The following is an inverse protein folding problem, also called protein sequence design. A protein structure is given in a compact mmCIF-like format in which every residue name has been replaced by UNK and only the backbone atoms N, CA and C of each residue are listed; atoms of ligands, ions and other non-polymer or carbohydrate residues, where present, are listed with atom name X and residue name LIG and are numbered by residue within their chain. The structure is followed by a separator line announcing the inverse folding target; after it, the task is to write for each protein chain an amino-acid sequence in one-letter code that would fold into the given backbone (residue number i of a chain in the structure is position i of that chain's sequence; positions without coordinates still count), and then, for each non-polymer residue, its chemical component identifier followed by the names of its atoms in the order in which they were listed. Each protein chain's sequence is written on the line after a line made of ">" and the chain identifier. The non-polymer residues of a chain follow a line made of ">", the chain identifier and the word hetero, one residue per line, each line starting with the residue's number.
data_IF_126660558114
#
_entry.id   IF_126660558114
#
_cell.length_a   1.000
_cell.length_b   1.000
_cell.length_c   1.000
_cell.angle_alpha   90.00
_cell.angle_beta   90.00
_cell.angle_gamma   90.00
#
_symmetry.space_group_name_H-M   'P 1'
#
loop_
_entity.id
_entity.type
_entity.pdbx_description
1 polymer ?
#
# COMPACT_ATOMS: atom_id res chain seq x y z
N UNK A 1 13.28 35.01 -2.84
CA UNK A 1 12.57 34.75 -2.31
C UNK A 1 11.84 33.69 -2.34
N UNK A 2 11.17 33.35 -3.71
CA UNK A 2 9.91 31.87 -3.79
C UNK A 2 10.89 30.92 -3.46
N UNK A 3 12.46 30.90 -3.62
CA UNK A 3 13.17 29.32 -3.40
C UNK A 3 13.37 29.13 -2.38
N UNK A 4 13.63 29.86 -1.43
CA UNK A 4 13.82 29.43 0.23
C UNK A 4 12.56 29.41 0.87
N UNK A 5 11.29 30.21 0.63
CA UNK A 5 10.10 30.05 0.71
C UNK A 5 9.79 28.02 0.33
N UNK A 6 9.88 27.49 -0.97
CA UNK A 6 9.45 26.44 -0.99
C UNK A 6 10.24 24.85 -0.09
N UNK A 7 11.57 25.58 0.09
CA UNK A 7 12.68 24.91 0.75
C UNK A 7 12.12 24.88 2.29
N UNK A 8 11.92 25.50 3.02
CA UNK A 8 11.32 25.44 3.80
C UNK A 8 9.57 24.93 4.39
N UNK A 9 8.64 25.10 3.42
CA UNK A 9 7.75 24.14 3.24
C UNK A 9 8.04 22.51 2.92
N UNK A 10 8.77 22.55 2.04
CA UNK A 10 9.47 21.11 2.17
C UNK A 10 9.91 20.34 3.06
N UNK A 11 10.95 21.06 3.76
CA UNK A 11 11.81 20.85 4.88
C UNK A 11 10.72 20.48 6.23
N UNK A 12 9.34 21.45 6.68
CA UNK A 12 8.56 21.33 7.14
C UNK A 12 8.02 19.80 7.15
N UNK A 13 7.13 20.09 5.95
CA UNK A 13 6.29 18.50 5.30
C UNK A 13 6.76 17.52 5.68
N UNK A 14 8.64 17.19 6.04
CA UNK A 14 9.00 16.12 5.84
C UNK A 14 9.56 15.75 7.02
N UNK A 15 9.62 16.86 8.19
CA UNK A 15 9.35 16.65 9.63
C UNK A 15 8.16 16.76 9.86
N UNK A 16 7.17 16.24 10.16
CA UNK A 16 6.12 16.06 9.90
C UNK A 16 5.49 14.82 9.65
N UNK A 17 6.26 14.32 8.86
CA UNK A 17 5.94 12.80 8.56
C UNK A 17 6.27 11.74 9.33
N UNK A 18 4.78 10.58 9.78
CA UNK A 18 5.36 9.74 10.71
C UNK A 18 6.42 8.52 10.35
N UNK A 19 7.51 8.84 11.35
CA UNK A 19 8.60 7.99 11.05
C UNK A 19 8.35 6.19 11.15
N UNK A 20 9.32 5.91 10.28
CA UNK A 20 9.38 4.07 10.65
C UNK A 20 9.62 4.13 12.28
N UNK A 21 9.21 2.51 12.65
CA UNK A 21 9.24 2.14 13.82
C UNK A 21 10.41 1.37 13.79
N UNK A 22 10.84 0.50 14.89
CA UNK A 22 12.21 0.06 15.33
C UNK A 22 11.77 -1.66 14.24
N UNK A 23 10.84 -2.10 14.11
CA UNK A 23 10.23 -3.38 13.71
C UNK A 23 10.30 -3.21 11.70
N UNK A 24 10.16 -1.76 11.65
CA UNK A 24 9.93 -1.34 9.86
C UNK A 24 11.72 -1.32 9.38
N UNK A 25 12.62 -0.46 10.33
CA UNK A 25 13.70 -0.01 10.30
C UNK A 25 14.46 -2.18 10.31
N UNK A 26 13.90 -2.75 10.83
CA UNK A 26 14.58 -3.96 10.94
C UNK A 26 14.51 -4.93 9.48
N UNK A 27 13.23 -4.57 8.73
CA UNK A 27 12.97 -5.37 7.55
C UNK A 27 13.02 -4.66 6.52
N UNK A 28 14.11 -3.69 6.67
CA UNK A 28 14.59 -3.22 5.45
C UNK A 28 16.19 -4.31 5.30
N UNK A 29 16.35 -4.61 6.25
CA UNK A 29 17.82 -5.82 6.23
C UNK A 29 17.54 -6.67 5.15
N UNK A 30 18.55 -6.81 4.04
CA UNK A 30 18.58 -7.99 3.23
C UNK A 30 18.68 -9.91 4.43
N UNK A 31 18.07 -10.14 4.63
CA UNK A 31 18.13 -11.80 4.99
C UNK A 31 16.87 -12.65 5.36
N UNK A 32 16.55 -13.36 5.98
CA UNK A 32 15.42 -14.27 6.60
C UNK A 32 14.71 -14.50 4.94
N UNK A 33 15.64 -15.16 4.26
CA UNK A 33 14.85 -15.50 3.01
C UNK A 33 14.37 -14.27 1.49
N UNK A 34 14.29 -13.19 2.25
CA UNK A 34 14.10 -12.04 1.09
C UNK A 34 15.31 -10.75 0.85
N UNK A 35 15.58 -10.30 -0.17
CA UNK A 35 16.23 -9.16 -0.65
C UNK A 35 15.41 -8.19 -0.82
N UNK A 36 16.14 -7.15 0.16
CA UNK A 36 15.80 -5.95 -0.31
C UNK A 36 16.79 -5.01 -1.17
N UNK A 37 16.06 -4.49 -2.10
CA UNK A 37 16.87 -3.36 -2.83
C UNK A 37 16.56 -1.71 -3.12
N UNK A 38 17.48 -1.02 -3.21
CA UNK A 38 17.01 0.68 -2.95
C UNK A 38 17.23 1.06 -4.42
N UNK A 39 16.05 0.79 -5.37
CA UNK A 39 16.21 1.54 -6.02
C UNK A 39 15.76 3.18 -6.15
N UNK A 40 16.17 4.31 -7.23
CA UNK A 40 15.95 5.81 -7.21
C UNK A 40 14.37 6.15 -6.65
N UNK A 41 13.74 4.96 -7.31
CA UNK A 41 11.97 5.12 -7.54
C UNK A 41 10.89 4.08 -6.85
N UNK A 42 11.87 3.00 -5.94
CA UNK A 42 11.22 2.23 -5.02
C UNK A 42 12.62 2.09 -4.19
N UNK A 43 11.84 1.06 -3.42
CA UNK A 43 12.24 0.43 -1.98
C UNK A 43 11.74 -0.90 -2.97
N UNK A 44 12.45 -2.43 -3.07
CA UNK A 44 12.17 -3.66 -3.82
C UNK A 44 12.21 -4.71 -2.45
N UNK A 45 11.55 -5.26 -2.73
CA UNK A 45 11.79 -6.79 -2.66
C UNK A 45 11.44 -7.75 -2.37
N UNK A 46 12.49 -9.25 -2.51
CA UNK A 46 12.34 -9.85 -3.59
C UNK A 46 12.29 -11.19 -2.26
N UNK A 47 11.91 -12.35 -2.96
CA UNK A 47 12.53 -13.61 -2.24
C UNK A 47 14.14 -13.93 -2.80
N UNK A 48 14.64 -14.40 -1.76
CA UNK A 48 16.21 -14.62 -2.17
C UNK A 48 16.29 -15.94 -2.92
N UNK A 49 15.21 -17.32 -2.60
CA UNK A 49 15.21 -18.41 -2.93
C UNK A 49 13.81 -18.46 -3.54
N UNK A 50 13.26 -19.06 -4.81
CA UNK A 50 12.36 -19.58 -5.08
C UNK A 50 11.96 -20.56 -5.83
N UNK A 51 11.21 -21.55 -5.47
CA UNK A 51 11.27 -22.31 -6.52
C UNK A 51 10.83 -22.20 -7.81
N UNK A 52 9.85 -21.50 -7.86
CA UNK A 52 9.46 -20.77 -9.46
C UNK A 52 9.49 -19.18 -9.67
N UNK A 53 9.74 -18.93 -11.19
CA UNK A 53 10.24 -18.02 -11.32
C UNK A 53 9.13 -16.58 -10.61
N UNK A 54 9.99 -15.60 -10.05
CA UNK A 54 9.02 -14.49 -9.85
C UNK A 54 8.56 -13.97 -11.00
N UNK A 55 6.70 -14.19 -11.07
CA UNK A 55 6.17 -13.66 -11.75
C UNK A 55 5.18 -12.52 -11.73
N UNK A 56 4.40 -12.48 -10.47
CA UNK A 56 3.50 -11.84 -9.99
C UNK A 56 4.89 -10.65 -9.06
N UNK A 57 3.55 -8.98 -9.01
CA UNK A 57 4.26 -8.12 -8.25
C UNK A 57 3.45 -7.56 -7.60
N UNK A 58 3.72 -6.85 -6.61
CA UNK A 58 2.99 -5.52 -5.99
C UNK A 58 3.55 -4.34 -5.83
N UNK A 59 2.96 -3.24 -6.46
CA UNK A 59 3.52 -1.69 -6.18
C UNK A 59 2.57 -1.28 -4.69
N UNK A 60 3.10 -1.31 -4.18
CA UNK A 60 2.21 -0.14 -2.55
C UNK A 60 2.56 1.19 -2.73
N UNK A 61 1.41 1.90 -2.51
CA UNK A 61 1.52 3.08 -2.14
C UNK A 61 1.25 3.66 -0.87
N UNK A 62 2.22 4.19 -0.06
CA UNK A 62 2.24 4.47 1.58
C UNK A 62 0.84 5.61 1.63
N UNK A 63 0.72 5.52 2.92
CA UNK A 63 -0.44 6.90 3.39
C UNK A 63 -0.10 7.99 4.06
N UNK A 64 -0.57 9.01 3.27
CA UNK A 64 -0.19 10.40 3.61
C UNK A 64 0.64 10.55 4.59
N UNK A 65 1.87 11.39 4.65
CA UNK A 65 2.47 11.93 5.67
C UNK A 65 2.70 10.67 6.23
N UNK A 66 3.14 9.71 5.75
CA UNK A 66 4.06 8.40 6.34
C UNK A 66 5.16 8.04 5.83
N UNK A 67 6.67 7.90 6.47
CA UNK A 67 7.57 7.16 5.43
C UNK A 67 6.91 6.23 5.09
N UNK A 68 7.62 6.01 3.90
CA UNK A 68 7.57 4.78 3.19
C UNK A 68 7.92 3.41 3.69
N UNK A 69 9.26 3.58 4.39
CA UNK A 69 9.63 2.69 5.52
C UNK A 69 9.14 1.95 6.00
N UNK A 70 8.02 2.73 6.54
CA UNK A 70 7.29 2.10 7.88
C UNK A 70 6.16 0.78 7.16
N UNK A 71 6.54 0.49 6.16
CA UNK A 71 5.30 -0.39 5.49
C UNK A 71 6.24 -1.28 5.06
N UNK A 72 7.49 -1.46 5.42
CA UNK A 72 8.72 -2.63 5.13
C UNK A 72 8.07 -3.81 5.92
N UNK A 73 7.78 -3.84 6.96
CA UNK A 73 7.11 -5.55 7.50
C UNK A 73 6.65 -6.14 6.81
N UNK A 74 5.06 -5.36 6.14
CA UNK A 74 4.37 -6.33 5.08
C UNK A 74 4.97 -6.63 3.71
N UNK A 75 5.95 -5.57 3.40
CA UNK A 75 6.25 -5.95 2.12
C UNK A 75 7.16 -7.40 2.10
N UNK A 76 8.07 -6.78 3.02
CA UNK A 76 8.69 -8.08 3.46
C UNK A 76 8.28 -9.76 3.57
N UNK A 77 6.93 -9.49 4.53
CA UNK A 77 6.28 -10.75 4.45
C UNK A 77 5.57 -11.00 3.29
N UNK A 78 5.07 -10.58 2.50
CA UNK A 78 4.39 -10.87 1.42
C UNK A 78 5.57 -10.95 0.22
N UNK A 79 6.31 -10.67 -0.03
CA UNK A 79 7.89 -11.11 -0.61
C UNK A 79 8.51 -12.86 -0.04
N UNK A 80 8.44 -12.56 0.76
CA UNK A 80 8.58 -13.96 1.39
C UNK A 80 7.66 -15.03 1.02
N UNK A 81 6.70 -15.02 0.66
CA UNK A 81 5.22 -15.89 0.24
C UNK A 81 5.64 -15.48 -1.50
N UNK A 82 6.65 -15.30 -2.15
CA UNK A 82 7.38 -15.65 -3.58
C UNK A 82 6.69 -14.34 -4.34
N UNK A 83 6.54 -13.76 -4.04
CA UNK A 83 6.12 -12.05 -5.17
C UNK A 83 7.12 -10.85 -4.78
N UNK A 84 7.26 -10.13 -5.90
CA UNK A 84 7.83 -8.95 -5.76
C UNK A 84 7.22 -8.19 -5.68
N UNK A 85 7.44 -7.12 -4.47
CA UNK A 85 6.87 -5.74 -3.57
C UNK A 85 7.70 -4.74 -3.64
N UNK A 86 7.07 -3.79 -4.53
CA UNK A 86 7.78 -2.33 -4.73
C UNK A 86 7.44 -1.33 -3.51
N UNK A 87 7.83 -0.91 -2.50
CA UNK A 87 7.40 0.43 -1.96
C UNK A 87 7.73 1.55 -2.89
N UNK A 88 6.78 2.72 -3.35
CA UNK A 88 6.63 3.45 -3.95
C UNK A 88 6.97 5.09 -3.04
N UNK A 89 8.21 5.64 -3.05
CA UNK A 89 8.05 6.72 -2.41
C UNK A 89 7.37 7.85 -2.74
N UNK A 90 7.01 8.99 -2.18
CA UNK A 90 6.25 10.33 -2.57
C UNK A 90 6.39 11.22 -2.07
N UNK A 91 6.53 12.19 -3.24
CA UNK A 91 7.33 13.39 -3.18
C UNK A 91 6.32 14.05 -1.90
N UNK A 92 6.69 14.70 -0.97
CA UNK A 92 6.37 15.31 0.29
C UNK A 92 6.03 14.12 1.34
N UNK A 93 6.29 12.82 1.04
CA UNK A 93 4.85 12.05 1.27
C UNK A 93 3.79 11.96 0.98
N UNK A 94 3.43 12.64 0.38
CA UNK A 94 1.75 12.64 -0.49
C UNK A 94 1.75 12.00 -1.79
N UNK A 95 0.99 10.60 -1.87
CA UNK A 95 1.05 10.29 -3.30
C UNK A 95 0.00 11.30 -4.70
N UNK A 96 -0.08 12.05 -3.60
CA UNK A 96 -1.16 12.68 -4.66
C UNK A 96 0.23 13.48 -5.51
N UNK A 97 0.75 13.79 -5.20
CA UNK A 97 1.56 14.74 -6.44
C UNK A 97 2.12 14.05 -6.83
N UNK A 98 2.41 12.01 -7.24
CA UNK A 98 2.57 11.26 -8.36
C UNK A 98 1.86 10.15 -8.59
N UNK A 99 0.27 10.34 -8.55
CA UNK A 99 -0.03 9.27 -8.59
C UNK A 99 0.29 7.84 -9.64
N UNK A 100 1.21 8.09 -10.52
CA UNK A 100 1.98 7.31 -11.62
C UNK A 100 3.57 6.85 -11.08
N UNK A 101 3.45 6.92 -10.10
CA UNK A 101 5.06 6.27 -9.71
C UNK A 101 5.13 4.95 -10.00
N UNK A 102 3.84 4.23 -10.48
CA UNK A 102 3.85 2.57 -10.57
C UNK A 102 5.37 2.69 -11.67
N UNK A 103 5.15 3.67 -12.84
CA UNK A 103 5.73 3.38 -14.38
C UNK A 103 6.91 3.09 -14.08
N UNK A 104 8.14 3.32 -13.38
CA UNK A 104 9.63 3.05 -13.75
C UNK A 104 9.19 1.97 -12.68
N UNK A 105 8.54 1.23 -11.89
CA UNK A 105 8.74 -0.34 -11.22
C UNK A 105 8.48 -1.25 -12.29
N UNK A 106 7.05 -0.75 -12.74
CA UNK A 106 7.08 -1.78 -13.62
C UNK A 106 8.12 -1.72 -14.69
N UNK A 107 8.59 -0.95 -15.46
CA UNK A 107 9.49 -0.62 -16.63
C UNK A 107 10.61 -1.20 -16.50
N UNK A 108 10.94 -1.11 -14.71
CA UNK A 108 12.76 -1.83 -14.88
C UNK A 108 12.39 -3.16 -14.44
N UNK A 109 11.08 -3.64 -13.97
CA UNK A 109 11.13 -5.42 -13.39
C UNK A 109 10.01 -6.09 -14.48
N UNK A 110 10.97 -6.15 -15.46
CA UNK A 110 9.90 -7.11 -16.58
C UNK A 110 10.18 -8.45 -16.52
N UNK A 111 10.61 -8.63 -15.24
CA UNK A 111 10.59 -10.13 -15.05
C UNK A 111 9.60 -10.17 -14.79
N UNK A 112 8.74 -9.55 -14.01
CA UNK A 112 7.21 -9.62 -13.50
C UNK A 112 6.21 -9.63 -14.35
N UNK A 113 5.28 -10.52 -14.43
CA UNK A 113 4.25 -10.55 -15.64
C UNK A 113 3.32 -10.02 -15.23
N UNK A 114 2.86 -10.29 -14.28
CA UNK A 114 1.42 -10.08 -13.63
C UNK A 114 1.50 -8.88 -12.51
N UNK A 115 0.94 -7.67 -12.56
CA UNK A 115 1.05 -6.91 -11.26
C UNK A 115 -0.22 -6.57 -10.70
N UNK A 116 0.08 -6.62 -9.70
CA UNK A 116 -1.32 -5.43 -8.64
C UNK A 116 -0.54 -4.14 -8.00
N UNK A 117 -1.59 -3.30 -8.35
CA UNK A 117 -1.30 -2.12 -6.90
C UNK A 117 -2.07 -2.11 -6.23
N UNK A 118 -1.84 -1.18 -4.94
CA UNK A 118 -2.25 -0.93 -3.88
C UNK A 118 -1.96 0.11 -2.87
N UNK A 119 -2.54 0.21 -1.80
CA UNK A 119 -1.58 1.25 -0.86
C UNK A 119 -2.46 1.47 -0.15
N UNK A 120 -2.20 2.31 1.04
CA UNK A 120 -2.94 2.49 2.16
C UNK A 120 -3.58 3.98 2.71
N UNK A 121 -4.70 4.47 2.76
CA UNK A 121 -5.16 5.48 3.03
C UNK A 121 -5.07 5.96 1.70
N UNK A 122 -4.29 7.72 1.85
CA UNK A 122 -4.56 8.11 0.62
C UNK A 122 -3.29 7.44 -0.23
N UNK A 123 -2.52 6.65 -0.11
CA UNK A 123 -1.81 6.21 -1.03
C UNK A 123 -2.73 4.68 -2.26
N UNK A 124 -4.10 4.14 -1.32
CA UNK A 124 -4.25 3.55 -1.79
C UNK A 124 -5.41 4.30 -2.77
N UNK A 125 -5.86 5.28 -2.84
CA UNK A 125 -6.80 6.13 -2.74
C UNK A 125 -6.11 6.51 -4.59
N UNK A 126 -5.02 7.03 -4.54
CA UNK A 126 -4.18 7.22 -5.73
C UNK A 126 -3.62 6.10 -6.57
N UNK A 127 -3.55 5.14 -5.57
CA UNK A 127 -3.18 3.61 -6.48
C UNK A 127 -4.76 3.03 -7.39
N UNK A 128 -6.35 3.35 -6.43
CA UNK A 128 -7.35 3.44 -7.47
C UNK A 128 -7.44 4.24 -8.35
N UNK A 129 -7.13 4.98 -8.50
CA UNK A 129 -7.06 6.82 -9.94
C UNK A 129 -5.55 6.12 -10.69
N UNK A 130 -4.37 5.60 -10.36
CA UNK A 130 -3.81 4.53 -11.36
C UNK A 130 -4.52 3.76 -11.78
N UNK A 131 -5.32 2.56 -11.63
CA UNK A 131 -5.66 2.14 -12.43
C UNK A 131 -6.91 2.25 -13.11
N UNK A 132 -7.92 3.66 -12.69
CA UNK A 132 -9.04 4.36 -13.44
C UNK A 132 -8.32 5.00 -14.76
N UNK A 133 -6.89 5.53 -14.55
CA UNK A 133 -6.59 6.18 -15.87
C UNK A 133 -5.91 5.04 -16.64
N UNK A 134 -5.46 4.25 -16.42
CA UNK A 134 -4.66 3.22 -17.15
C UNK A 134 -4.89 1.66 -16.47
N UNK A 135 -6.21 0.94 -17.39
CA UNK A 135 -7.14 -0.06 -16.72
C UNK A 135 -5.87 -1.79 -17.22
N UNK A 136 -4.81 -1.13 -17.99
CA UNK A 136 -3.77 -2.76 -18.25
C UNK A 136 -2.62 -2.23 -17.58
N UNK A 137 -2.17 -1.60 -17.31
CA UNK A 137 -0.65 -1.67 -16.20
C UNK A 137 -1.00 -2.40 -15.17
N UNK A 138 -1.79 -2.90 -14.73
CA UNK A 138 -2.43 -3.38 -13.28
C UNK A 138 -3.55 -4.55 -13.61
N UNK A 139 -3.35 -6.08 -12.87
CA UNK A 139 -4.54 -6.79 -12.94
C UNK A 139 -5.26 -6.50 -11.87
N UNK A 140 -4.85 -5.97 -10.39
CA UNK A 140 -5.45 -6.37 -9.40
C UNK A 140 -5.32 -4.86 -8.41
N UNK A 141 -6.00 -5.01 -7.77
CA UNK A 141 -5.81 -3.17 -6.92
C UNK A 141 -6.38 -3.93 -5.13
N UNK A 142 -5.56 -3.51 -4.71
CA UNK A 142 -5.89 -4.15 -3.23
C UNK A 142 -5.73 -2.77 -2.33
N UNK A 143 -6.56 -2.65 -1.33
CA UNK A 143 -7.00 -1.17 -0.32
C UNK A 143 -6.81 -1.14 0.74
N UNK A 144 -5.85 -0.59 1.58
CA UNK A 144 -6.03 -0.93 2.98
C UNK A 144 -6.00 0.45 3.62
N UNK A 145 -7.75 0.67 4.27
CA UNK A 145 -8.08 1.49 4.99
C UNK A 145 -8.42 2.54 4.14
N UNK A 146 -8.82 2.40 2.93
CA UNK A 146 -9.03 3.04 1.64
C UNK A 146 -10.36 2.60 0.67
N UNK A 147 -10.33 3.54 0.01
CA UNK A 147 -11.40 4.04 -1.45
C UNK A 147 -11.12 4.70 -2.39
N UNK A 148 -11.28 4.23 -3.85
CA UNK A 148 -11.40 5.43 -4.86
C UNK A 148 -12.41 6.85 -4.19
N UNK A 149 -11.89 8.21 -5.08
CA UNK A 149 -12.43 8.81 -4.87
C UNK A 149 -13.45 9.01 -5.49
N UNK A 150 -14.97 9.73 -5.69
CA UNK A 150 -16.22 9.50 -6.76
C UNK A 150 -15.29 9.77 -8.45
N UNK A 151 -14.50 10.61 -8.85
CA UNK A 151 -14.14 10.87 -9.67
C UNK A 151 -13.11 9.97 -10.45
N UNK A 152 -12.55 8.78 -9.94
CA UNK A 152 -12.08 7.40 -9.99
C UNK A 152 -12.80 6.51 -9.98
N UNK A 153 -14.25 6.59 -10.03
CA UNK A 153 -15.43 5.26 -10.12
C UNK A 153 -15.00 4.18 -10.63
N UNK A 154 -14.31 2.74 -10.05
CA UNK A 154 -14.17 1.86 -10.67
C UNK A 154 -15.51 0.48 -11.07
N UNK A 155 -16.63 0.96 -10.63
CA UNK A 155 -17.57 0.21 -10.42
C UNK A 155 -17.96 -0.67 -11.10
N UNK A 156 -17.90 -0.36 -12.67
CA UNK A 156 -18.57 -0.74 -13.69
C UNK A 156 -16.56 -1.45 -14.49
N UNK A 157 -15.63 -1.37 -13.80
CA UNK A 157 -14.06 -1.84 -14.36
C UNK A 157 -14.35 -3.54 -13.94
N UNK A 158 -13.69 -4.35 -14.91
CA UNK A 158 -13.86 -5.67 -14.71
C UNK A 158 -12.61 -5.96 -14.28
N UNK A 159 -12.01 -5.49 -12.91
CA UNK A 159 -10.77 -5.49 -12.24
C UNK A 159 -10.79 -6.04 -10.69
N UNK A 160 -10.36 -7.25 -10.49
CA UNK A 160 -10.73 -7.78 -9.32
C UNK A 160 -9.89 -6.79 -8.41
N UNK A 161 -10.70 -6.90 -7.06
CA UNK A 161 -10.16 -5.90 -5.99
C UNK A 161 -10.05 -6.56 -4.52
N UNK A 162 -9.33 -6.53 -3.46
CA UNK A 162 -9.19 -6.25 -2.28
C UNK A 162 -9.15 -5.19 -1.53
N UNK A 163 -10.69 -4.93 -0.84
CA UNK A 163 -10.41 -3.82 0.07
C UNK A 163 -10.68 -4.55 1.62
N UNK A 164 -9.15 -4.17 2.51
CA UNK A 164 -9.19 -4.38 3.69
C UNK A 164 -9.51 -3.29 4.35
N UNK A 165 -10.36 -3.15 5.34
CA UNK A 165 -10.46 -2.32 6.17
C UNK A 165 -10.41 -2.36 7.80
N UNK A 166 -10.63 -1.59 8.51
CA UNK A 166 -10.32 -2.07 10.18
C UNK A 166 -11.63 -1.54 10.87
N UNK A 167 -11.93 -2.04 12.16
CA UNK A 167 -13.56 -1.76 12.61
C UNK A 167 -13.27 -0.42 13.71
N UNK A 168 -12.25 -0.23 13.76
CA UNK A 168 -11.88 0.60 15.02
C UNK A 168 -11.15 1.83 14.28
N UNK A 169 -11.14 2.18 12.71
CA UNK A 169 -10.44 3.22 12.18
C UNK A 169 -11.03 4.30 12.66
N UNK A 170 -10.72 5.43 12.79
CA UNK A 170 -11.25 6.28 13.34
C UNK A 170 -10.98 7.83 12.18
N UNK A 171 -10.19 7.01 10.76
CA UNK A 171 -9.67 8.21 9.70
C UNK A 171 -10.57 7.88 8.39
N UNK A 172 -10.22 6.41 8.32
CA UNK A 172 -11.49 5.75 7.14
C UNK A 172 -11.88 4.91 8.00
N UNK A 173 -13.30 5.90 8.48
CA UNK A 173 -14.14 5.00 9.39
C UNK A 173 -14.99 3.59 8.75
N UNK A 174 -15.55 3.07 9.35
CA UNK A 174 -16.44 1.35 8.59
C UNK A 174 -17.57 2.42 8.02
N UNK A 175 -18.44 3.23 8.67
CA UNK A 175 -19.11 4.04 7.65
C UNK A 175 -19.18 4.96 5.98
N UNK A 176 -18.13 5.10 6.23
CA UNK A 176 -17.09 5.80 5.07
C UNK A 176 -16.57 4.81 3.95
N UNK A 177 -16.09 3.66 4.79
CA UNK A 177 -15.77 2.47 3.27
C UNK A 177 -17.23 2.11 2.92
N UNK A 178 -18.39 2.04 3.80
CA UNK A 178 -19.54 1.14 3.73
C UNK A 178 -20.08 2.08 2.29
N UNK A 179 -20.61 3.49 2.72
CA UNK A 179 -20.71 4.11 1.63
C UNK A 179 -19.73 4.13 0.21
N UNK A 180 -18.67 3.93 0.21
CA UNK A 180 -17.50 4.61 -1.07
C UNK A 180 -17.35 2.38 -1.62
N UNK A 181 -18.03 1.40 -0.91
CA UNK A 181 -18.11 0.21 -1.40
C UNK A 181 -18.34 0.53 -3.41
N UNK A 182 -19.78 1.29 -3.32
CA UNK A 182 -20.53 1.50 -4.38
C UNK A 182 -19.79 2.06 -5.57
N UNK A 183 -18.35 2.59 -5.57
CA UNK A 183 -17.43 3.12 -6.29
C UNK A 183 -16.16 2.00 -6.81
N UNK A 184 -16.45 0.86 -5.92
CA UNK A 184 -15.62 -0.62 -6.50
C UNK A 184 -16.44 -1.18 -7.51
N UNK A 185 -15.92 -1.93 -8.42
CA UNK A 185 -16.48 -3.34 -8.95
C UNK A 185 -17.05 -4.04 -7.67
N UNK A 186 -18.52 -4.54 -7.97
CA UNK A 186 -19.00 -5.85 -7.36
C UNK A 186 -18.40 -6.87 -6.97
N UNK A 187 -18.85 -7.12 -5.82
CA UNK A 187 -18.57 -9.46 -5.79
C UNK A 187 -19.41 -9.67 -7.29
N UNK A 188 -18.86 -10.47 -7.39
CA UNK A 188 -17.54 -11.32 -6.76
C UNK A 188 -16.21 -10.68 -6.97
N UNK A 189 -15.78 -9.82 -7.93
CA UNK A 189 -14.67 -8.80 -8.40
C UNK A 189 -14.42 -8.55 -6.78
N UNK A 190 -14.78 -7.72 -5.96
CA UNK A 190 -14.32 -6.70 -4.82
C UNK A 190 -14.69 -8.08 -3.85
N UNK A 191 -13.86 -7.87 -3.55
CA UNK A 191 -13.32 -8.74 -1.47
C UNK A 191 -13.15 -7.81 -0.59
N UNK A 192 -14.55 -7.50 -0.20
CA UNK A 192 -13.78 -6.75 1.44
C UNK A 192 -13.65 -7.42 2.63
N UNK A 193 -13.03 -6.98 3.24
CA UNK A 193 -12.31 -8.16 4.37
C UNK A 193 -12.39 -6.80 5.46
N UNK A 194 -13.22 -6.86 7.05
CA UNK A 194 -13.34 -6.26 7.92
C UNK A 194 -12.21 -7.01 9.07
N UNK A 195 -11.26 -5.93 9.82
CA UNK A 195 -10.09 -6.50 10.66
C UNK A 195 -10.92 -6.03 11.57
N UNK A 196 -11.58 -6.84 12.50
CA UNK A 196 -12.56 -6.83 13.96
C UNK A 196 -11.08 -6.28 14.78
N UNK A 197 -11.14 -5.20 15.72
CA UNK A 197 -10.29 -4.31 16.42
C UNK A 197 -8.99 -3.82 16.29
N UNK A 198 -8.77 -4.09 14.47
CA UNK A 198 -7.94 -3.41 14.54
C UNK A 198 -8.08 -1.85 13.98
N UNK A 199 -7.15 -0.93 13.68
CA UNK A 199 -7.47 0.35 13.23
C UNK A 199 -6.25 0.74 12.19
N UNK A 200 -6.59 1.91 11.55
CA UNK A 200 -6.09 2.98 10.86
C UNK A 200 -4.22 2.83 10.97
N UNK A 201 -3.73 3.07 12.11
CA UNK A 201 -2.56 2.94 12.09
C UNK A 201 -1.65 1.84 11.80
N UNK A 202 -2.18 1.07 12.31
CA UNK A 202 -1.58 -0.77 12.50
C UNK A 202 -1.61 -1.22 10.79
N UNK A 203 -1.99 -0.98 9.91
CA UNK A 203 -1.84 -0.62 8.39
C UNK A 203 -0.60 -0.55 8.45
N UNK A 204 0.74 0.01 8.68
CA UNK A 204 2.17 0.37 9.05
C UNK A 204 2.45 -0.02 10.15
N UNK A 205 4.31 0.23 10.21
CA UNK A 205 5.19 0.78 11.65
C UNK A 205 5.59 2.05 11.79
N UNK A 206 4.73 2.49 12.63
CA UNK A 206 4.86 4.10 12.75
C UNK A 206 4.42 4.86 13.73
N UNK A 207 4.11 3.97 14.86
CA UNK A 207 3.10 4.41 15.89
C UNK A 207 1.61 4.93 15.72
N UNK A 208 1.19 5.76 16.40
CA UNK A 208 0.19 6.53 16.82
C UNK A 208 -0.24 7.32 15.65
N UNK A 209 -1.65 7.44 15.20
CA UNK A 209 -1.89 8.56 14.58
C UNK A 209 -2.82 9.60 14.68
N UNK A 210 -3.00 10.82 14.72
CA UNK A 210 -3.88 11.47 15.11
C UNK A 210 -5.08 11.61 14.88
N UNK A 211 -6.58 11.47 15.59
CA UNK A 211 -7.78 11.52 15.01
C UNK A 211 -7.63 9.67 14.78
N UNK A 212 -6.95 8.62 15.12
CA UNK A 212 -7.07 7.34 15.27
C UNK A 212 -7.37 7.12 16.54
N UNK A 213 -8.54 5.50 16.46
CA UNK A 213 -8.83 4.76 17.22
C UNK A 213 -7.63 3.67 18.14
N UNK A 214 -7.92 3.70 19.09
CA UNK A 214 -7.19 2.80 19.88
C UNK A 214 -7.69 1.59 19.34
N UNK A 215 -6.45 0.25 18.85
CA UNK A 215 -6.36 -0.80 18.51
C UNK A 215 -6.98 -1.66 19.55
N UNK A 216 -7.77 -2.32 19.34
CA UNK A 216 -7.80 -3.67 20.72
C UNK A 216 -7.07 -4.92 20.07
N UNK A 217 -6.78 -4.90 18.73
CA UNK A 217 -5.96 -6.35 18.02
C UNK A 217 -4.79 -5.68 18.24
N UNK A 218 -3.78 -6.55 18.34
CA UNK A 218 -2.13 -6.12 18.03
C UNK A 218 -1.86 -5.71 16.80
N UNK A 219 -0.60 -5.03 16.63
CA UNK A 219 -0.33 -4.78 15.38
C UNK A 219 0.19 -5.76 14.23
N UNK A 220 1.10 -6.47 15.24
CA UNK A 220 1.08 -7.86 14.47
C UNK A 220 -0.14 -9.00 13.93
N UNK A 221 -0.52 -8.65 14.69
CA UNK A 221 -1.93 -9.58 14.30
C UNK A 221 -2.87 -8.65 13.27
N UNK A 222 -2.70 -7.56 13.12
CA UNK A 222 -3.57 -6.77 11.84
C UNK A 222 -2.79 -6.63 10.64
N UNK A 223 -1.25 -7.08 10.63
CA UNK A 223 -0.23 -7.00 9.58
C UNK A 223 -0.12 -8.57 9.29
N UNK A 224 -0.24 -9.73 10.11
CA UNK A 224 -0.18 -10.99 9.62
C UNK A 224 -2.03 -11.30 8.74
N UNK A 225 -2.73 -10.77 9.50
CA UNK A 225 -4.01 -11.29 8.21
C UNK A 225 -4.08 -10.07 7.33
N UNK A 226 -3.45 -8.82 7.37
CA UNK A 226 -3.59 -8.32 6.08
C UNK A 226 -2.75 -9.08 5.11
N UNK A 227 -1.23 -9.54 5.47
CA UNK A 227 -0.66 -9.84 4.41
C UNK A 227 -0.83 -11.27 3.80
N UNK A 228 -1.85 -11.98 4.93
CA UNK A 228 -2.62 -13.26 4.09
C UNK A 228 -3.86 -13.36 3.50
N UNK A 229 -4.27 -11.99 3.92
CA UNK A 229 -5.66 -11.86 2.49
C UNK A 229 -4.95 -11.29 1.23
N UNK A 230 -3.81 -10.47 1.42
CA UNK A 230 -3.26 -10.03 0.23
C UNK A 230 -2.65 -10.88 -0.59
N UNK A 231 -1.81 -11.97 -0.02
CA UNK A 231 -0.99 -13.20 -0.73
C UNK A 231 -1.93 -14.29 -1.43
N UNK A 232 -3.31 -14.13 -0.88
CA UNK A 232 -4.36 -15.15 -1.07
C UNK A 232 -4.83 -14.46 -2.31
N UNK A 233 -5.00 -13.24 -2.66
CA UNK A 233 -5.79 -12.31 -3.44
C UNK A 233 -4.39 -12.41 -4.64
N UNK A 234 -3.23 -12.39 -4.59
CA UNK A 234 -1.81 -11.84 -5.34
C UNK A 234 -1.90 -13.65 -6.33
N UNK A 235 -1.87 -14.55 -5.28
CA UNK A 235 -1.93 -16.29 -5.61
C UNK A 235 -3.53 -16.46 -6.70
N UNK A 236 -4.40 -15.38 -6.64
CA UNK A 236 -5.38 -15.47 -7.56
C UNK A 236 -5.20 -15.10 -8.85
N UNK A 237 -4.75 -13.84 -9.00
CA UNK A 237 -4.60 -12.88 -10.23
C UNK A 237 -3.57 -13.70 -11.05
#
# INVERSE_FOLDING_TARGET
>A
MVGVVALASAFFLHSCALQPGEVALGALETGNGVIVERAPDYIGFRPRFSAEPVRKGFIFYPGGLVDERAYSPLARAIAAEGFFVAIVPAPLKLAVFNPFAAYPVIRENRFVRTWAIGGHSLGGAMAARFVFEDSVACRGLVLYASYPDASNNLSRRNLPTLSISASLDGLATPETIEATKAFLPPPPLTRFVVLEGGNHAQFGDYGRQNRDNEATMSREEQQRRTVEETVRFLRAL
#
